data_IF_596393914157
#
_entry.id   IF_596393914157
#
_cell.length_a   1.000
_cell.length_b   1.000
_cell.length_c   1.000
_cell.angle_alpha   90.00
_cell.angle_beta   90.00
_cell.angle_gamma   90.00
#
_symmetry.space_group_name_H-M   'P 1'
#
loop_
_entity.id
_entity.type
_entity.pdbx_description
1 polymer ?
#
# COMPACT_ATOMS: atom_id res chain seq x y z
N UNK A 1 17.56 -55.92 17.03
CA UNK A 1 18.98 -55.27 17.09
C UNK A 1 18.44 -53.65 17.28
N UNK A 2 18.40 -53.36 18.22
CA UNK A 2 17.76 -51.81 18.89
C UNK A 2 18.23 -50.68 18.29
N UNK A 3 19.49 -50.50 17.59
CA UNK A 3 19.90 -49.63 17.46
C UNK A 3 19.72 -49.50 15.68
N UNK A 4 19.81 -50.78 14.94
CA UNK A 4 19.01 -50.06 13.43
C UNK A 4 17.50 -49.53 13.96
N UNK A 5 16.32 -49.88 14.38
CA UNK A 5 15.27 -48.68 14.70
C UNK A 5 15.59 -47.30 15.38
N UNK A 6 16.63 -47.43 15.91
CA UNK A 6 16.98 -46.01 16.27
C UNK A 6 17.04 -45.18 15.36
N UNK A 7 17.96 -46.09 14.15
CA UNK A 7 19.13 -45.35 13.31
C UNK A 7 17.50 -45.04 12.03
N UNK A 8 16.43 -45.68 12.07
CA UNK A 8 15.23 -45.24 10.99
C UNK A 8 14.83 -44.67 11.76
N UNK A 9 14.28 -44.23 12.64
CA UNK A 9 13.45 -43.32 13.28
C UNK A 9 14.31 -41.96 13.39
N UNK A 10 15.75 -41.68 13.01
CA UNK A 10 16.25 -40.70 12.63
C UNK A 10 16.28 -40.25 11.47
N UNK A 11 16.41 -40.95 10.46
CA UNK A 11 16.09 -41.06 8.98
C UNK A 11 14.41 -40.43 8.81
N UNK A 12 13.94 -40.97 8.96
CA UNK A 12 12.39 -40.52 9.26
C UNK A 12 11.88 -39.22 9.64
N UNK A 13 13.19 -39.00 11.17
CA UNK A 13 12.75 -37.60 11.39
C UNK A 13 13.09 -36.67 10.81
N UNK A 14 14.78 -36.61 10.30
CA UNK A 14 15.29 -36.20 9.30
C UNK A 14 14.47 -35.37 8.26
N UNK A 15 14.00 -36.76 7.09
CA UNK A 15 13.20 -36.52 5.94
C UNK A 15 11.99 -35.82 6.54
N UNK A 16 11.10 -35.93 7.47
CA UNK A 16 10.18 -35.04 7.72
C UNK A 16 10.72 -33.66 8.24
N UNK A 17 11.49 -33.31 8.68
CA UNK A 17 12.09 -32.36 8.94
C UNK A 17 12.64 -31.29 7.32
N UNK A 18 13.11 -32.05 6.73
CA UNK A 18 13.42 -31.60 5.31
C UNK A 18 12.45 -31.40 4.50
N UNK A 19 11.59 -32.02 4.56
CA UNK A 19 9.96 -31.38 3.83
C UNK A 19 9.38 -30.57 4.47
N UNK A 20 9.31 -30.36 5.94
CA UNK A 20 8.80 -29.32 6.56
C UNK A 20 9.32 -27.64 6.59
N UNK A 21 10.78 -28.19 6.43
CA UNK A 21 11.69 -26.88 6.19
C UNK A 21 11.37 -26.08 4.69
N UNK A 22 11.01 -27.37 3.79
CA UNK A 22 11.42 -26.80 2.48
C UNK A 22 9.48 -26.26 2.16
N UNK A 23 8.86 -26.31 2.74
CA UNK A 23 7.21 -26.37 2.40
C UNK A 23 7.46 -24.62 3.52
N UNK A 24 8.08 -24.18 4.68
CA UNK A 24 8.33 -22.71 5.19
C UNK A 24 8.53 -22.37 4.63
N UNK A 25 9.98 -22.43 3.70
CA UNK A 25 10.56 -21.46 2.80
C UNK A 25 9.92 -21.10 1.46
N UNK A 26 9.03 -22.31 1.24
CA UNK A 26 8.23 -21.76 0.59
C UNK A 26 6.74 -20.71 1.06
N UNK A 27 6.11 -21.25 1.79
CA UNK A 27 5.24 -19.75 2.46
C UNK A 27 5.88 -18.64 2.53
N UNK A 28 7.12 -18.42 3.04
CA UNK A 28 8.06 -17.68 3.88
C UNK A 28 8.41 -16.95 2.27
N UNK A 29 9.16 -17.32 1.00
CA UNK A 29 9.05 -16.88 0.03
C UNK A 29 7.91 -16.32 -0.80
N UNK A 30 6.31 -17.00 -0.62
CA UNK A 30 5.07 -16.06 -0.99
C UNK A 30 4.80 -15.05 -0.30
N UNK A 31 4.99 -15.06 0.84
CA UNK A 31 4.51 -13.86 1.90
C UNK A 31 5.97 -12.44 1.82
N UNK A 32 6.98 -12.77 1.18
CA UNK A 32 7.65 -12.05 0.51
C UNK A 32 7.16 -11.42 -0.56
N UNK A 33 7.11 -12.15 -1.58
CA UNK A 33 6.07 -11.85 -2.88
C UNK A 33 5.16 -10.98 -2.43
N UNK A 34 4.01 -11.48 -1.86
CA UNK A 34 3.29 -10.60 -1.43
C UNK A 34 3.52 -9.57 -0.47
N UNK A 35 4.64 -9.30 0.46
CA UNK A 35 4.81 -7.99 0.65
C UNK A 35 5.19 -7.14 -0.37
N UNK A 36 6.21 -7.33 -1.02
CA UNK A 36 6.80 -6.55 -2.42
C UNK A 36 5.45 -6.41 -3.35
N UNK A 37 4.46 -6.87 -3.33
CA UNK A 37 3.05 -6.57 -4.31
C UNK A 37 2.62 -5.62 -3.49
N UNK A 38 2.10 -5.77 -2.45
CA UNK A 38 1.51 -4.57 -1.42
C UNK A 38 2.19 -3.41 -1.41
N UNK A 39 3.16 -3.14 -1.51
CA UNK A 39 4.26 -2.10 -1.42
C UNK A 39 4.08 -1.34 -2.89
N UNK A 40 4.36 -1.91 -4.09
CA UNK A 40 4.03 -1.66 -5.19
C UNK A 40 2.44 -1.26 -5.21
N UNK A 41 1.82 -1.55 -4.77
CA UNK A 41 0.34 -1.19 -4.75
C UNK A 41 -0.27 0.21 -3.88
N UNK A 42 0.95 0.28 -3.04
CA UNK A 42 0.67 1.55 -1.64
C UNK A 42 1.51 2.17 -2.81
N UNK A 43 2.37 2.15 -3.35
CA UNK A 43 3.17 2.95 -4.11
C UNK A 43 2.26 3.52 -5.24
N UNK A 44 1.55 2.84 -6.08
CA UNK A 44 0.49 3.10 -7.05
C UNK A 44 -0.67 4.03 -6.54
N UNK A 45 -1.39 3.41 -5.56
CA UNK A 45 -1.95 4.62 -4.32
C UNK A 45 -1.78 5.89 -4.04
N UNK A 46 -0.18 5.87 -3.98
CA UNK A 46 0.20 7.24 -3.59
C UNK A 46 0.39 7.87 -4.67
N UNK A 47 0.99 7.64 -5.64
CA UNK A 47 1.09 8.56 -6.67
C UNK A 47 -0.18 9.01 -7.56
N UNK A 48 -1.44 7.92 -7.32
CA UNK A 48 -2.36 8.43 -8.09
C UNK A 48 -3.48 9.57 -7.16
N UNK A 49 -3.08 9.37 -5.95
CA UNK A 49 -3.45 10.39 -4.71
C UNK A 49 -2.94 11.29 -4.93
N UNK A 50 -1.55 11.61 -5.18
CA UNK A 50 -0.97 12.92 -5.40
C UNK A 50 -1.35 13.77 -6.52
N UNK A 51 -1.74 12.91 -7.68
CA UNK A 51 -2.11 13.07 -9.15
C UNK A 51 -3.86 13.79 -9.07
N UNK A 52 -4.68 13.00 -8.12
CA UNK A 52 -5.80 13.47 -7.89
C UNK A 52 -5.55 14.84 -6.93
N UNK A 53 -5.44 15.06 -6.09
CA UNK A 53 -4.49 16.34 -5.37
C UNK A 53 -4.23 17.35 -6.05
N UNK A 54 -3.51 17.10 -6.86
CA UNK A 54 -2.90 18.11 -7.75
C UNK A 54 -3.64 18.81 -8.69
N UNK A 55 -4.86 17.47 -9.36
CA UNK A 55 -5.82 17.59 -10.65
C UNK A 55 -7.19 18.40 -9.67
N UNK A 56 -7.10 17.94 -8.51
CA UNK A 56 -8.10 19.25 -7.27
C UNK A 56 -7.67 20.15 -7.42
N UNK A 57 -7.66 21.21 -8.08
CA UNK A 57 -7.84 22.93 -7.72
C UNK A 57 -8.60 22.90 -6.82
N UNK A 58 -7.93 23.59 -5.22
CA UNK A 58 -8.68 23.31 -3.48
C UNK A 58 -9.93 24.04 -4.48
N UNK A 59 -10.80 23.29 -3.69
CA UNK A 59 -11.91 24.16 -3.67
C UNK A 59 -12.15 25.23 -2.90
N UNK A 60 -11.23 25.54 -1.93
CA UNK A 60 -11.12 26.90 -0.93
C UNK A 60 -10.56 28.18 -1.84
N UNK A 61 -9.78 27.48 -2.69
CA UNK A 61 -8.87 28.63 -3.83
C UNK A 61 -10.39 29.25 -4.73
N UNK A 62 -11.03 28.23 -5.45
CA UNK A 62 -12.14 28.71 -6.37
C UNK A 62 -12.86 29.53 -4.97
N UNK A 63 -13.30 29.39 -4.06
CA UNK A 63 -14.31 29.73 -3.35
C UNK A 63 -13.89 31.30 -2.91
N UNK A 64 -12.78 31.33 -2.30
CA UNK A 64 -11.82 32.94 -2.11
C UNK A 64 -12.22 33.44 -3.34
N UNK A 65 -11.54 32.99 -4.49
CA UNK A 65 -11.49 34.05 -5.86
C UNK A 65 -13.14 34.19 -6.31
N UNK A 66 -13.74 33.40 -5.84
CA UNK A 66 -15.29 33.81 -5.99
C UNK A 66 -15.85 34.80 -5.63
N UNK A 67 -15.47 34.75 -3.97
CA UNK A 67 -16.06 36.21 -2.99
C UNK A 67 -15.00 36.95 -3.06
N UNK A 68 -13.73 36.66 -3.49
CA UNK A 68 -12.90 38.56 -4.27
C UNK A 68 -13.64 39.20 -5.34
N UNK A 69 -14.29 38.33 -5.84
CA UNK A 69 -14.67 38.74 -7.65
C UNK A 69 -15.96 38.97 -6.99
N UNK A 70 -16.89 38.59 -5.92
CA UNK A 70 -18.11 39.54 -5.28
C UNK A 70 -18.18 40.39 -4.96
N UNK A 71 -17.04 40.21 -3.96
CA UNK A 71 -17.12 41.81 -3.26
C UNK A 71 -16.77 42.86 -4.38
N UNK A 72 -15.78 42.66 -5.33
CA UNK A 72 -15.28 43.69 -6.12
C UNK A 72 -16.19 44.02 -6.85
N UNK A 73 -17.57 43.34 -7.72
CA UNK A 73 -18.75 43.30 -8.27
C UNK A 73 -20.05 44.35 -7.33
N UNK A 74 -19.51 43.95 -5.87
CA UNK A 74 -20.91 44.93 -4.69
C UNK A 74 -19.77 46.27 -4.66
N UNK A 75 -18.69 46.67 -4.80
CA UNK A 75 -17.77 47.78 -4.38
C UNK A 75 -18.29 48.65 -5.61
N UNK A 76 -17.96 48.02 -6.98
CA UNK A 76 -18.26 48.57 -7.58
C UNK A 76 -19.61 49.26 -8.09
N UNK A 77 -20.64 48.03 -7.69
CA UNK A 77 -22.30 48.96 -7.74
C UNK A 77 -22.31 49.70 -6.84
N UNK A 78 -21.81 49.89 -5.63
CA UNK A 78 -21.64 50.79 -4.81
C UNK A 78 -21.34 51.84 -5.37
N UNK A 79 -20.25 52.13 -6.06
CA UNK A 79 -19.78 53.54 -6.34
C UNK A 79 -20.49 54.00 -7.61
N UNK A 80 -20.79 52.82 -8.74
CA UNK A 80 -21.76 53.80 -9.80
C UNK A 80 -23.27 54.10 -9.38
N UNK A 81 -24.04 53.95 -8.33
CA UNK A 81 -25.36 54.04 -8.47
C UNK A 81 -25.30 54.94 -6.94
#
# INVERSE_FOLDING_TARGET
>A
MPEGEVALALAELRSALEVGLARIDGQLALLVQRSDQTDKAVDDLEERVASLERSRWPLPTIAVLASITAVALTVFGVMRG
#
